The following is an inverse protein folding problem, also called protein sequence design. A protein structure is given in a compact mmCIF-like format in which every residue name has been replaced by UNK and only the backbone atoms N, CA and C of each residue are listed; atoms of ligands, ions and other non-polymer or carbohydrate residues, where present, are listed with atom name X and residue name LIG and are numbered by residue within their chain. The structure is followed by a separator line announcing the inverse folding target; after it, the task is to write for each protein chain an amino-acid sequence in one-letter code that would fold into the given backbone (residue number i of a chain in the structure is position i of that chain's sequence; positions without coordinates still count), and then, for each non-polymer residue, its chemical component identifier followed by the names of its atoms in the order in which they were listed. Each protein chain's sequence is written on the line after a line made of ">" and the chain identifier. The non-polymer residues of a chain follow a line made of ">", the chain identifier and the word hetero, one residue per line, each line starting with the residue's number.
data_IF_441813429479
#
_entry.id   IF_441813429479
#
_cell.length_a   1.000
_cell.length_b   1.000
_cell.length_c   1.000
_cell.angle_alpha   90.00
_cell.angle_beta   90.00
_cell.angle_gamma   90.00
#
_symmetry.space_group_name_H-M   'P 1'
#
loop_
_entity.id
_entity.type
_entity.pdbx_description
1 polymer ?
#
# COMPACT_ATOMS: atom_id res chain seq x y z
N UNK A 1 -16.47 -0.85 13.11
CA UNK A 1 -16.12 -1.51 11.38
C UNK A 1 -16.20 0.21 10.25
N UNK A 2 -15.54 0.44 9.47
CA UNK A 2 -15.71 1.33 8.55
C UNK A 2 -16.08 1.15 7.28
N UNK A 3 -16.27 2.53 6.36
CA UNK A 3 -16.84 3.01 5.16
C UNK A 3 -15.86 2.38 4.17
N UNK A 4 -16.55 2.49 3.17
CA UNK A 4 -15.18 2.45 1.50
C UNK A 4 -14.25 3.20 1.87
N UNK A 5 -14.16 4.84 2.74
CA UNK A 5 -13.34 5.54 2.76
C UNK A 5 -13.60 6.08 4.21
N UNK A 6 -12.84 6.93 5.03
CA UNK A 6 -12.52 7.79 6.08
C UNK A 6 -13.99 8.64 6.16
N UNK A 7 -14.11 8.96 5.02
CA UNK A 7 -15.43 10.14 4.48
C UNK A 7 -16.64 9.35 4.94
N UNK A 8 -16.83 8.09 4.41
CA UNK A 8 -18.31 7.46 4.17
C UNK A 8 -18.83 7.07 5.36
N UNK A 9 -20.02 7.38 5.74
CA UNK A 9 -20.67 7.08 7.22
C UNK A 9 -21.60 5.90 6.84
N UNK A 10 -21.56 5.15 5.77
CA UNK A 10 -22.62 3.79 5.67
C UNK A 10 -23.82 3.98 6.02
N UNK A 11 -24.67 5.03 5.62
CA UNK A 11 -25.98 5.41 5.59
C UNK A 11 -26.56 4.49 4.78
N UNK A 12 -26.17 4.05 3.86
CA UNK A 12 -26.81 2.88 2.94
C UNK A 12 -26.67 1.48 3.70
N UNK A 13 -25.99 1.30 4.83
CA UNK A 13 -26.18 -0.74 5.38
C UNK A 13 -27.08 -0.37 6.04
N UNK A 14 -27.96 -1.70 6.13
CA UNK A 14 -28.93 -1.69 6.95
C UNK A 14 -28.59 -1.91 8.97
N UNK A 15 -29.84 -1.56 9.41
CA UNK A 15 -28.98 -0.88 11.26
C UNK A 15 -28.59 -2.56 11.22
N UNK A 16 -27.90 -2.67 12.24
CA UNK A 16 -27.27 -4.16 12.92
C UNK A 16 -26.39 -5.08 11.59
N UNK A 17 -26.45 -5.04 10.46
CA UNK A 17 -25.65 -5.24 9.68
C UNK A 17 -24.32 -6.10 10.21
N UNK A 18 -23.87 -4.37 10.30
CA UNK A 18 -21.95 -4.81 10.54
C UNK A 18 -21.77 -5.38 11.66
N UNK A 19 -22.74 -4.76 13.20
CA UNK A 19 -23.05 -5.48 14.36
C UNK A 19 -22.66 -7.54 14.17
N UNK A 20 -23.88 -7.98 13.75
CA UNK A 20 -23.96 -9.05 13.05
C UNK A 20 -22.66 -9.63 12.47
N UNK A 21 -22.13 -9.13 11.28
CA UNK A 21 -21.06 -10.05 10.86
C UNK A 21 -19.78 -9.58 11.43
N UNK A 22 -19.71 -8.62 12.41
CA UNK A 22 -18.40 -8.44 13.36
C UNK A 22 -18.46 -9.80 14.42
N UNK A 23 -19.73 -10.04 15.17
CA UNK A 23 -20.07 -10.43 16.11
C UNK A 23 -19.98 -12.22 15.67
N UNK A 24 -20.60 -12.68 14.36
CA UNK A 24 -20.69 -14.04 13.92
C UNK A 24 -19.11 -14.49 12.88
N UNK A 25 -18.74 -13.18 12.29
CA UNK A 25 -18.35 -14.12 10.70
C UNK A 25 -16.77 -12.52 10.89
N UNK A 26 -16.15 -12.51 11.89
CA UNK A 26 -14.77 -12.23 12.19
C UNK A 26 -13.91 -13.37 11.51
N UNK A 27 -13.16 -13.32 10.68
CA UNK A 27 -12.17 -13.80 9.95
C UNK A 27 -11.29 -14.65 11.50
N UNK A 28 -10.57 -13.59 11.86
CA UNK A 28 -9.43 -13.68 13.15
C UNK A 28 -10.22 -14.54 14.38
N UNK A 29 -11.47 -13.90 14.65
CA UNK A 29 -11.86 -14.48 15.85
C UNK A 29 -12.36 -16.09 15.41
N UNK A 30 -12.73 -16.37 14.05
CA UNK A 30 -12.83 -17.97 13.49
C UNK A 30 -11.55 -18.42 13.52
N UNK A 31 -10.07 -17.88 13.32
CA UNK A 31 -9.26 -18.87 13.04
C UNK A 31 -8.19 -18.49 14.32
N UNK A 32 -8.49 -17.67 15.83
CA UNK A 32 -8.13 -18.31 16.24
C UNK A 32 -9.01 -19.21 17.19
N UNK A 33 -10.33 -19.42 17.70
CA UNK A 33 -10.41 -20.87 17.50
C UNK A 33 -10.24 -21.60 17.35
N UNK A 34 -9.92 -21.99 15.61
CA UNK A 34 -9.30 -23.28 14.84
C UNK A 34 -7.73 -23.84 15.78
N UNK A 35 -7.18 -22.47 16.05
CA UNK A 35 -6.43 -22.70 16.78
C UNK A 35 -5.87 -23.18 17.73
N UNK A 36 -6.94 -22.91 19.11
CA UNK A 36 -6.99 -23.03 19.74
C UNK A 36 -7.62 -24.65 19.93
N UNK A 37 -8.79 -24.94 19.28
CA UNK A 37 -8.92 -26.35 18.52
C UNK A 37 -7.60 -27.07 18.30
N UNK A 38 -6.90 -26.85 17.73
CA UNK A 38 -5.32 -27.25 17.10
C UNK A 38 -4.16 -27.56 18.31
N UNK A 39 -4.80 -26.99 19.82
CA UNK A 39 -3.52 -26.99 20.75
C UNK A 39 -2.32 -26.23 20.61
N UNK A 40 -2.71 -24.89 19.71
CA UNK A 40 -2.43 -23.73 20.02
C UNK A 40 -2.39 -23.18 21.52
N UNK A 41 -1.24 -22.87 22.24
CA UNK A 41 -1.80 -22.07 23.38
C UNK A 41 -2.52 -20.67 22.96
N UNK A 42 -3.36 -19.96 23.90
CA UNK A 42 -3.63 -18.75 24.15
C UNK A 42 -2.65 -17.65 24.55
N UNK A 43 -1.76 -18.15 25.32
CA UNK A 43 -0.36 -17.26 25.46
C UNK A 43 0.30 -16.97 24.34
N UNK A 44 0.88 -18.10 23.87
CA UNK A 44 1.43 -17.86 22.41
C UNK A 44 0.28 -16.75 21.12
N UNK A 45 -0.90 -17.04 21.24
CA UNK A 45 -1.93 -16.09 20.48
C UNK A 45 -1.65 -14.47 21.08
N UNK A 46 -1.59 -14.35 21.57
CA UNK A 46 -1.65 -13.13 23.00
C UNK A 46 -0.51 -12.28 22.66
N UNK A 47 0.80 -13.08 22.72
CA UNK A 47 2.12 -12.89 22.43
C UNK A 47 2.07 -12.42 20.48
N UNK A 48 1.72 -12.82 20.26
CA UNK A 48 1.47 -12.60 18.83
C UNK A 48 0.92 -11.26 18.51
N UNK A 49 -0.76 -10.87 19.54
CA UNK A 49 -1.14 -9.77 19.13
C UNK A 49 -0.44 -8.58 19.82
N UNK A 50 0.06 -8.72 21.07
CA UNK A 50 0.99 -7.84 21.28
C UNK A 50 1.82 -7.23 20.70
N UNK A 51 2.72 -8.25 20.01
CA UNK A 51 3.96 -7.99 18.95
C UNK A 51 3.70 -6.89 18.09
N UNK A 52 2.76 -7.56 17.35
CA UNK A 52 1.85 -6.81 15.96
C UNK A 52 1.40 -5.38 16.44
N UNK A 53 0.85 -5.40 17.92
CA UNK A 53 0.68 -4.19 18.24
C UNK A 53 1.52 -3.18 18.82
N UNK A 54 2.80 -3.64 19.32
CA UNK A 54 4.21 -2.65 19.13
C UNK A 54 4.69 -2.30 17.68
N UNK A 55 4.27 -3.27 16.95
CA UNK A 55 4.89 -2.85 15.25
C UNK A 55 4.33 -1.71 14.79
N UNK A 56 2.65 -1.72 15.18
CA UNK A 56 1.68 -0.93 14.71
C UNK A 56 2.01 0.63 14.84
N UNK A 57 2.47 0.18 16.32
CA UNK A 57 2.69 2.16 17.22
C UNK A 57 4.01 2.41 16.72
N UNK A 58 5.17 1.68 16.99
CA UNK A 58 6.28 2.03 16.17
C UNK A 58 6.36 2.96 14.90
N UNK A 59 5.77 1.77 14.05
CA UNK A 59 5.60 2.11 12.74
C UNK A 59 4.50 3.78 12.51
N UNK A 60 3.77 4.35 13.13
CA UNK A 60 2.88 5.24 13.42
C UNK A 60 3.83 6.29 14.07
N UNK A 61 4.21 5.99 15.12
CA UNK A 61 5.28 7.31 15.73
C UNK A 61 6.21 7.33 14.74
N UNK A 62 7.08 6.94 13.78
CA UNK A 62 7.74 6.78 12.75
C UNK A 62 6.86 7.62 11.94
N UNK A 63 5.30 7.43 11.01
CA UNK A 63 5.14 8.61 10.19
C UNK A 63 4.60 9.33 10.29
N UNK A 64 4.22 9.75 11.75
CA UNK A 64 3.79 11.29 12.43
C UNK A 64 5.29 11.87 12.96
N UNK A 65 5.98 11.55 13.11
CA UNK A 65 7.64 12.14 13.20
C UNK A 65 8.13 12.60 11.85
N UNK A 66 7.63 12.05 10.87
CA UNK A 66 8.45 12.07 9.62
C UNK A 66 8.00 13.05 8.99
N UNK A 67 9.01 13.75 8.67
CA UNK A 67 9.18 15.25 7.88
C UNK A 67 7.75 15.42 6.79
N UNK A 68 7.38 16.28 5.95
CA UNK A 68 6.42 16.84 4.90
C UNK A 68 7.79 16.48 4.05
N UNK A 69 7.25 16.18 2.89
CA UNK A 69 7.98 15.93 1.81
C UNK A 69 8.59 17.55 1.32
N UNK A 70 9.66 17.87 0.96
CA UNK A 70 10.47 18.72 0.24
C UNK A 70 9.81 19.43 -1.07
N UNK A 71 8.74 20.65 -1.41
CA UNK A 71 7.93 20.90 -2.24
C UNK A 71 8.69 20.90 -3.45
N UNK A 72 9.98 20.70 -3.68
CA UNK A 72 10.41 19.98 -4.71
C UNK A 72 10.76 18.30 -5.32
N UNK A 73 9.76 17.65 -4.28
CA UNK A 73 10.17 16.08 -4.49
C UNK A 73 8.49 15.83 -5.23
N UNK A 74 7.77 16.90 -5.61
CA UNK A 74 6.78 16.79 -6.01
C UNK A 74 6.89 16.76 -7.85
N UNK A 75 7.62 16.67 -7.87
CA UNK A 75 9.09 17.24 -9.49
C UNK A 75 9.60 15.77 -9.55
N UNK A 76 10.12 14.94 -8.57
CA UNK A 76 10.68 13.77 -8.94
C UNK A 76 9.50 12.37 -9.43
N UNK A 77 9.81 11.51 -10.04
CA UNK A 77 9.17 10.46 -10.72
C UNK A 77 8.48 10.79 -12.03
N UNK A 78 8.19 12.00 -11.92
CA UNK A 78 7.71 12.63 -13.52
C UNK A 78 7.49 11.40 -14.59
N UNK A 79 9.37 11.38 -14.68
CA UNK A 79 9.83 10.84 -15.38
C UNK A 79 10.87 9.59 -15.40
N UNK A 80 10.94 8.17 -15.34
CA UNK A 80 11.99 7.32 -15.03
C UNK A 80 13.40 8.13 -15.21
N UNK A 81 14.04 7.79 -13.79
CA UNK A 81 15.49 7.55 -14.01
C UNK A 81 16.08 6.76 -14.01
N UNK A 82 17.00 5.53 -14.69
CA UNK A 82 17.60 6.41 -15.68
C UNK A 82 16.13 6.78 -16.80
N UNK A 83 16.11 7.58 -17.74
CA UNK A 83 14.94 7.96 -18.66
C UNK A 83 14.84 6.33 -19.54
N UNK A 84 15.20 5.04 -19.16
CA UNK A 84 15.42 4.08 -20.19
C UNK A 84 14.70 3.16 -19.19
N UNK A 85 13.43 2.56 -19.86
CA UNK A 85 12.83 1.46 -19.51
C UNK A 85 13.79 -0.06 -20.10
N UNK A 86 13.87 -0.77 -19.66
CA UNK A 86 14.12 -2.21 -20.83
C UNK A 86 12.91 -2.68 -21.43
N UNK A 87 13.97 -3.00 -22.60
CA UNK A 87 12.47 -3.30 -23.30
C UNK A 87 11.87 -4.57 -23.27
N UNK A 88 10.69 -4.77 -23.61
CA UNK A 88 9.73 -5.91 -23.45
C UNK A 88 10.51 -6.98 -24.13
N UNK A 89 11.19 -8.69 -23.79
CA UNK A 89 11.59 -9.51 -24.21
C UNK A 89 11.44 -9.85 -25.58
N UNK A 90 9.65 -9.29 -26.49
CA UNK A 90 9.79 -9.28 -27.74
C UNK A 90 10.45 -8.38 -28.52
N UNK A 91 10.98 -7.30 -28.30
CA UNK A 91 11.64 -6.13 -28.63
C UNK A 91 12.66 -6.04 -28.08
N UNK A 92 13.53 -7.20 -27.54
CA UNK A 92 15.12 -6.85 -27.69
C UNK A 92 15.62 -7.20 -28.59
N UNK A 93 16.63 -6.08 -28.86
CA UNK A 93 17.30 -5.74 -30.07
C UNK A 93 16.91 -4.93 -31.20
N UNK A 94 15.34 -4.68 -30.67
CA UNK A 94 14.73 -3.75 -32.11
C UNK A 94 14.35 -2.20 -31.41
N UNK A 95 15.67 -1.63 -31.23
CA UNK A 95 15.87 -0.24 -31.08
C UNK A 95 15.61 0.92 -32.21
N UNK A 96 15.29 0.85 -33.39
CA UNK A 96 15.51 1.56 -34.45
C UNK A 96 14.21 2.46 -34.13
N UNK A 97 13.22 2.45 -33.77
CA UNK A 97 12.13 3.00 -33.53
C UNK A 97 12.58 4.35 -32.21
N UNK A 98 13.49 3.66 -31.48
CA UNK A 98 13.64 4.36 -30.18
C UNK A 98 14.72 5.64 -30.62
N UNK A 99 15.76 5.02 -31.25
CA UNK A 99 17.42 5.55 -31.81
C UNK A 99 16.70 6.32 -32.73
N UNK A 100 15.61 6.33 -33.32
CA UNK A 100 15.78 7.61 -34.22
C UNK A 100 14.60 8.79 -34.09
N UNK A 101 13.71 8.47 -33.06
CA UNK A 101 12.21 9.27 -32.59
C UNK A 101 12.39 10.04 -31.14
N UNK A 102 13.51 9.22 -30.37
CA UNK A 102 13.74 10.20 -29.03
C UNK A 102 14.23 11.27 -29.36
N UNK A 103 13.67 12.24 -28.49
CA UNK A 103 14.65 13.69 -29.05
C UNK A 103 15.38 13.39 -27.64
N UNK A 104 16.22 14.22 -27.19
CA UNK A 104 17.17 14.42 -26.25
C UNK A 104 16.15 14.88 -24.89
N UNK A 105 16.16 14.01 -24.04
CA UNK A 105 15.79 15.31 -22.59
C UNK A 105 15.92 16.48 -22.61
N UNK A 106 15.70 17.72 -23.15
CA UNK A 106 15.84 18.88 -23.09
C UNK A 106 14.14 19.34 -22.64
N UNK A 107 14.45 19.74 -21.02
CA UNK A 107 13.55 20.46 -20.28
C UNK A 107 13.63 21.74 -21.00
N UNK A 108 12.44 22.12 -21.69
CA UNK A 108 12.16 23.50 -22.16
C UNK A 108 12.45 23.98 -23.59
N UNK A 109 11.67 24.80 -24.22
CA UNK A 109 12.05 25.01 -25.36
C UNK A 109 12.86 26.27 -26.14
N UNK A 110 14.02 26.31 -25.65
CA UNK A 110 15.22 27.03 -26.36
C UNK A 110 16.06 26.29 -26.53
N UNK A 111 16.18 25.73 -27.83
CA UNK A 111 17.68 25.72 -28.72
C UNK A 111 17.99 27.00 -29.48
N UNK A 112 17.99 28.43 -29.15
CA UNK A 112 18.62 29.74 -29.94
C UNK A 112 19.68 30.11 -28.79
#
# INVERSE_FOLDING_TARGET
>A
RKGHAEHDNQSYVPAGEIDRWAAENDPIDRYIKRLLDEDFEESELASVDARVTEEIDIATDEAEASPMPDPRDALIGIYADPPALSPLWFREGIKSAVDVHERPSSWGTHDV
#
